data_IF_347834368564
#
_entry.id   IF_347834368564
#
_cell.length_a   1.000
_cell.length_b   1.000
_cell.length_c   1.000
_cell.angle_alpha   90.00
_cell.angle_beta   90.00
_cell.angle_gamma   90.00
#
_symmetry.space_group_name_H-M   'P 1'
#
loop_
_entity.id
_entity.type
_entity.pdbx_description
1 polymer ?
#
# COMPACT_ATOMS: atom_id res chain seq x y z
N UNK A 1 -30.22 -10.51 45.32
CA UNK A 1 -29.43 -9.40 43.53
C UNK A 1 -30.49 -9.56 43.09
N UNK A 2 -30.59 -8.69 42.48
CA UNK A 2 -32.09 -8.00 41.70
C UNK A 2 -31.66 -8.35 40.63
N UNK A 3 -32.78 -9.16 39.50
CA UNK A 3 -32.59 -9.59 38.09
C UNK A 3 -32.68 -8.37 37.22
N UNK A 4 -33.14 -6.79 38.17
CA UNK A 4 -33.31 -5.81 37.40
C UNK A 4 -32.30 -4.86 36.88
N UNK A 5 -31.39 -5.07 37.59
CA UNK A 5 -30.19 -4.67 37.99
C UNK A 5 -29.02 -5.09 36.50
N UNK A 6 -29.65 -6.22 36.48
CA UNK A 6 -28.05 -6.97 35.64
C UNK A 6 -28.93 -6.68 34.00
N UNK A 7 -30.17 -6.93 33.78
CA UNK A 7 -31.10 -6.33 32.65
C UNK A 7 -30.76 -4.97 32.09
N UNK A 8 -30.44 -4.01 32.98
CA UNK A 8 -30.07 -2.53 32.98
C UNK A 8 -28.88 -2.07 32.73
N UNK A 9 -27.70 -3.24 33.18
CA UNK A 9 -26.67 -3.21 32.99
C UNK A 9 -26.56 -3.62 31.47
N UNK A 10 -26.73 -4.68 31.16
CA UNK A 10 -26.93 -5.44 29.85
C UNK A 10 -27.34 -4.23 28.96
N UNK A 11 -28.39 -3.44 29.07
CA UNK A 11 -28.64 -2.32 28.24
C UNK A 11 -28.20 -1.24 27.78
N UNK A 12 -27.25 -0.98 29.28
CA UNK A 12 -26.32 0.39 29.07
C UNK A 12 -24.97 -0.24 28.08
N UNK A 13 -24.60 -1.23 28.76
CA UNK A 13 -22.92 -2.03 27.52
C UNK A 13 -24.02 -1.95 26.52
N UNK A 14 -24.84 -2.92 25.67
CA UNK A 14 -25.34 -2.71 24.19
C UNK A 14 -24.94 -1.42 23.68
N UNK A 15 -26.18 -0.74 24.33
CA UNK A 15 -25.80 0.91 24.23
C UNK A 15 -24.74 1.78 23.90
N UNK A 16 -23.92 1.39 24.50
CA UNK A 16 -22.36 1.73 24.28
C UNK A 16 -21.74 1.22 23.32
N UNK A 17 -21.64 0.13 22.78
CA UNK A 17 -21.08 -0.83 21.70
C UNK A 17 -22.01 0.03 20.47
N UNK A 18 -23.45 -0.08 20.79
CA UNK A 18 -23.67 0.28 19.49
C UNK A 18 -23.75 2.01 19.13
N UNK A 19 -23.48 2.44 20.00
CA UNK A 19 -23.25 4.13 20.29
C UNK A 19 -21.92 4.37 19.46
N UNK A 20 -20.78 3.52 19.84
CA UNK A 20 -19.49 3.60 19.58
C UNK A 20 -19.01 3.19 18.28
N UNK A 21 -19.74 1.99 17.49
CA UNK A 21 -20.11 1.64 16.23
C UNK A 21 -20.38 2.97 15.32
N UNK A 22 -21.45 3.73 15.60
CA UNK A 22 -22.15 4.36 14.86
C UNK A 22 -21.23 5.75 14.52
N UNK A 23 -20.94 6.07 15.83
CA UNK A 23 -19.13 7.16 15.74
C UNK A 23 -18.04 6.89 14.72
N UNK A 24 -17.97 5.37 14.76
CA UNK A 24 -16.68 5.19 13.84
C UNK A 24 -17.27 4.85 12.46
N UNK A 25 -18.50 4.83 12.14
CA UNK A 25 -19.18 4.80 10.84
C UNK A 25 -19.06 6.74 10.71
N UNK A 26 -19.58 7.25 11.18
CA UNK A 26 -20.07 8.68 11.31
C UNK A 26 -18.27 9.31 10.80
N UNK A 27 -17.85 9.09 11.45
CA UNK A 27 -15.98 9.72 11.18
C UNK A 27 -15.55 8.79 10.16
N UNK A 28 -15.75 7.50 9.82
CA UNK A 28 -15.30 7.61 8.19
C UNK A 28 -16.22 7.58 6.82
N UNK A 29 -17.37 7.84 6.96
CA UNK A 29 -18.53 9.03 6.21
C UNK A 29 -17.20 10.69 5.98
N UNK A 30 -17.52 10.92 7.72
CA UNK A 30 -17.16 12.95 7.21
C UNK A 30 -15.45 12.48 6.81
N UNK A 31 -14.68 12.05 7.06
CA UNK A 31 -13.35 11.63 6.58
C UNK A 31 -13.15 11.28 4.92
N UNK A 32 -14.44 10.88 4.62
CA UNK A 32 -14.69 10.36 2.89
C UNK A 32 -15.14 11.96 1.74
N UNK A 33 -15.74 12.16 3.07
CA UNK A 33 -16.46 13.74 2.60
C UNK A 33 -15.38 14.99 2.66
N UNK A 34 -14.33 14.95 3.00
CA UNK A 34 -13.58 15.90 3.68
C UNK A 34 -12.23 15.70 3.28
N UNK A 35 -12.32 14.77 2.60
CA UNK A 35 -10.65 14.20 1.69
C UNK A 35 -10.85 15.36 0.71
N UNK A 36 -9.26 16.26 0.71
CA UNK A 36 -9.63 16.92 -0.56
C UNK A 36 -8.19 16.16 -1.09
N UNK A 37 -7.80 15.45 -1.31
CA UNK A 37 -6.68 14.90 -2.83
C UNK A 37 -7.57 14.76 -3.86
N UNK A 38 -6.29 14.49 -4.90
CA UNK A 38 -6.44 14.06 -6.51
C UNK A 38 -7.41 13.29 -6.39
N UNK A 39 -6.83 12.02 -5.47
CA UNK A 39 -7.74 10.88 -5.78
C UNK A 39 -8.84 10.71 -4.53
N UNK A 40 -9.83 10.26 -4.48
CA UNK A 40 -10.83 9.64 -3.14
C UNK A 40 -10.17 8.41 -2.97
N UNK A 41 -10.71 8.81 -0.80
CA UNK A 41 -10.33 7.58 -0.54
C UNK A 41 -10.25 6.52 -0.47
N UNK A 42 -11.39 5.98 -1.38
CA UNK A 42 -11.56 4.43 -1.71
C UNK A 42 -10.47 4.41 -3.01
N UNK A 43 -9.89 5.17 -3.60
CA UNK A 43 -9.15 5.42 -4.79
C UNK A 43 -7.06 5.11 -4.14
N UNK A 44 -6.82 5.99 -3.03
CA UNK A 44 -5.53 5.71 -1.72
C UNK A 44 -5.94 4.28 -1.47
N UNK A 45 -7.01 3.81 -0.72
CA UNK A 45 -7.15 2.61 -0.50
C UNK A 45 -6.50 1.14 -1.33
N UNK A 46 -6.79 1.84 -2.64
CA UNK A 46 -6.56 0.82 -3.68
C UNK A 46 -5.43 0.93 -4.22
N UNK A 47 -5.16 2.10 -4.52
CA UNK A 47 -3.30 1.64 -4.26
C UNK A 47 -2.17 1.27 -3.31
N UNK A 48 -3.02 1.53 -2.21
CA UNK A 48 -2.04 1.10 -1.14
C UNK A 48 -2.10 -0.19 -0.88
N UNK A 49 -3.49 -1.09 -1.82
CA UNK A 49 -3.72 -2.67 -1.59
C UNK A 49 -2.81 -2.87 -2.93
N UNK A 50 -2.37 -1.93 -4.09
CA UNK A 50 -2.14 -2.35 -4.92
C UNK A 50 -0.37 -2.35 -4.72
N UNK A 51 0.14 -1.66 -4.13
CA UNK A 51 1.33 -1.28 -3.48
C UNK A 51 2.01 -2.87 -2.85
N UNK A 52 1.05 -3.07 -1.96
CA UNK A 52 0.56 -4.19 -0.85
C UNK A 52 0.89 -5.64 -1.65
N UNK A 53 0.09 -5.90 -2.72
CA UNK A 53 0.20 -7.49 -3.92
C UNK A 53 1.43 -7.24 -4.56
N UNK A 54 2.25 -6.22 -4.83
CA UNK A 54 3.43 -6.00 -5.87
C UNK A 54 4.84 -6.58 -4.88
N UNK A 55 4.13 -5.83 -3.55
CA UNK A 55 6.03 -5.73 -2.33
C UNK A 55 5.08 -6.37 -1.35
N UNK A 56 4.75 -7.49 -0.93
CA UNK A 56 4.14 -8.02 0.20
C UNK A 56 4.94 -7.52 1.79
N UNK A 57 4.70 -7.30 2.81
CA UNK A 57 5.42 -7.10 4.28
C UNK A 57 6.21 -8.55 4.39
N UNK A 58 7.05 -8.47 4.63
CA UNK A 58 7.46 -9.95 5.50
C UNK A 58 9.39 -10.31 4.35
N UNK A 59 9.39 -9.29 3.52
CA UNK A 59 10.81 -9.36 2.87
C UNK A 59 11.72 -9.26 4.14
N UNK A 60 12.71 -10.32 4.24
CA UNK A 60 13.52 -10.19 5.27
C UNK A 60 14.64 -8.79 5.18
N UNK A 61 14.62 -7.92 6.46
CA UNK A 61 15.59 -6.83 6.68
C UNK A 61 16.57 -7.27 6.78
N UNK A 62 18.00 -6.42 6.04
CA UNK A 62 19.39 -6.71 6.35
C UNK A 62 20.00 -6.69 7.42
N UNK A 63 20.64 -7.53 7.83
CA UNK A 63 21.84 -7.45 9.15
C UNK A 63 20.91 -7.21 10.83
N UNK A 64 19.52 -8.17 10.39
CA UNK A 64 18.59 -8.13 11.62
C UNK A 64 17.61 -7.13 11.75
N UNK A 65 17.76 -6.55 10.69
CA UNK A 65 16.04 -5.21 10.68
C UNK A 65 15.07 -5.95 10.68
N UNK A 66 14.17 -5.44 11.12
CA UNK A 66 12.29 -5.63 10.99
C UNK A 66 12.12 -6.21 9.31
N UNK A 67 11.55 -7.30 9.29
CA UNK A 67 10.99 -7.15 8.11
C UNK A 67 10.55 -6.16 7.05
N UNK A 68 10.34 -5.87 5.93
CA UNK A 68 9.93 -4.79 5.29
C UNK A 68 8.85 -5.72 4.06
N UNK A 69 8.23 -4.37 3.83
CA UNK A 69 7.33 -4.44 2.28
C UNK A 69 6.89 -3.15 2.24
N UNK A 70 5.86 -2.66 1.05
CA UNK A 70 5.76 -1.65 0.44
C UNK A 70 5.19 -0.73 1.47
N UNK A 71 3.91 -1.10 2.66
CA UNK A 71 3.52 -0.14 3.41
C UNK A 71 4.64 0.31 4.52
N UNK A 72 5.82 -0.65 5.04
CA UNK A 72 6.41 0.15 6.05
C UNK A 72 7.09 0.76 5.88
N UNK A 73 7.54 0.94 4.01
CA UNK A 73 8.48 1.62 3.67
C UNK A 73 7.56 3.51 3.77
N UNK A 74 6.23 3.36 3.10
CA UNK A 74 5.80 4.49 3.15
C UNK A 74 5.69 4.09 1.39
N UNK A 75 6.04 3.49 0.59
CA UNK A 75 5.82 3.61 -0.82
C UNK A 75 4.52 3.95 -1.49
N UNK A 76 3.43 3.41 -0.74
CA UNK A 76 1.96 3.77 -0.92
C UNK A 76 1.61 5.04 -1.01
N UNK A 77 2.34 5.75 -0.02
CA UNK A 77 2.16 7.26 0.28
C UNK A 77 2.93 7.72 -1.40
N UNK A 78 4.57 7.30 -1.21
CA UNK A 78 4.80 7.71 -2.64
C UNK A 78 4.16 7.75 -3.64
N UNK A 79 3.56 6.96 -3.79
CA UNK A 79 2.57 6.68 -5.40
C UNK A 79 1.71 7.43 -5.36
N UNK A 80 0.93 7.57 -3.89
CA UNK A 80 -0.80 8.23 -3.92
C UNK A 80 0.03 10.51 -4.45
N UNK A 81 1.39 10.51 -3.95
CA UNK A 81 1.64 11.68 -4.54
C UNK A 81 2.21 11.78 -5.60
N UNK A 82 3.11 10.59 -5.77
CA UNK A 82 3.54 10.34 -7.39
C UNK A 82 2.45 10.72 -8.43
N UNK A 83 1.65 9.93 -8.17
CA UNK A 83 0.66 9.99 -9.59
C UNK A 83 -0.37 11.17 -9.48
N UNK A 84 0.02 11.99 -8.57
CA UNK A 84 -1.12 13.52 -8.39
C UNK A 84 -0.07 14.36 -9.33
N UNK A 85 1.13 13.78 -8.87
CA UNK A 85 1.95 15.26 -9.04
C UNK A 85 3.04 15.21 -10.59
N UNK A 86 3.11 14.09 -10.67
CA UNK A 86 4.76 13.34 -11.60
C UNK A 86 3.83 12.85 -12.97
N UNK A 87 2.98 12.75 -12.46
CA UNK A 87 2.13 11.68 -13.97
C UNK A 87 1.65 12.50 -15.32
N UNK A 88 1.50 12.48 -16.44
CA UNK A 88 1.11 13.60 -17.33
C UNK A 88 -0.20 13.21 -17.28
N UNK A 89 -1.08 14.08 -18.09
CA UNK A 89 -3.19 13.74 -17.79
C UNK A 89 -3.39 12.75 -18.45
N UNK A 90 -2.73 12.06 -19.74
CA UNK A 90 -3.13 10.83 -20.21
C UNK A 90 -2.69 9.13 -19.68
N UNK A 91 -1.30 9.75 -18.78
CA UNK A 91 -1.53 8.62 -17.95
C UNK A 91 -2.32 8.61 -16.64
N UNK A 92 -2.80 9.96 -16.40
CA UNK A 92 -3.92 9.96 -14.99
C UNK A 92 -5.15 9.88 -15.52
N UNK A 93 -5.32 9.48 -16.60
CA UNK A 93 -6.70 9.57 -17.23
C UNK A 93 -6.73 7.72 -17.02
N UNK A 94 -5.95 7.30 -17.73
CA UNK A 94 -5.34 5.92 -18.03
C UNK A 94 -5.35 5.04 -16.46
N UNK A 95 -5.43 5.76 -15.38
CA UNK A 95 -5.22 4.99 -13.90
C UNK A 95 -6.30 5.43 -13.63
N UNK A 96 -7.24 6.29 -13.50
CA UNK A 96 -8.26 6.69 -13.27
C UNK A 96 -9.64 5.83 -13.78
N UNK A 97 -9.43 5.56 -14.80
CA UNK A 97 -10.11 4.35 -15.80
C UNK A 97 -10.14 3.03 -15.22
N UNK A 98 -8.78 2.39 -14.74
CA UNK A 98 -8.43 1.25 -14.70
C UNK A 98 -8.55 1.28 -12.83
N UNK A 99 -8.71 2.43 -12.19
CA UNK A 99 -8.77 1.92 -10.61
C UNK A 99 -10.70 1.83 -10.71
N UNK A 100 -11.29 2.63 -11.52
CA UNK A 100 -12.68 2.13 -11.81
C UNK A 100 -13.49 0.83 -12.17
N UNK A 101 -12.44 0.11 -12.73
CA UNK A 101 -12.42 -1.12 -13.08
C UNK A 101 -11.92 -2.15 -11.89
N UNK A 102 -10.91 -1.75 -11.50
CA UNK A 102 -10.33 -2.59 -9.84
C UNK A 102 -11.99 -2.67 -8.61
N UNK A 103 -12.12 -0.81 -8.78
CA UNK A 103 -13.36 -0.15 -7.26
C UNK A 103 -14.42 -1.54 -7.86
N UNK A 104 -14.91 -1.63 -9.04
CA UNK A 104 -16.22 -2.40 -9.41
C UNK A 104 -15.87 -3.98 -8.97
N UNK A 105 -14.67 -4.28 -8.41
CA UNK A 105 -14.04 -5.42 -8.52
C UNK A 105 -13.99 -6.09 -6.76
N UNK A 106 -14.00 -4.64 -6.32
CA UNK A 106 -13.99 -4.73 -4.90
C UNK A 106 -12.25 -4.85 -4.79
N UNK A 107 -10.81 -4.98 -5.01
CA UNK A 107 -10.07 -5.21 -5.08
C UNK A 107 -9.18 -5.26 -3.70
N UNK A 108 -9.75 -3.99 -3.03
CA UNK A 108 -8.65 -3.73 -1.83
C UNK A 108 -9.41 -4.40 -1.08
N UNK A 109 -10.99 -5.54 -0.87
CA UNK A 109 -11.63 -6.02 0.02
C UNK A 109 -11.13 -7.97 -0.52
N UNK A 110 -10.19 -8.06 -1.36
CA UNK A 110 -10.27 -9.56 -2.28
C UNK A 110 -8.96 -10.18 -1.19
N UNK A 111 -9.17 -11.57 -1.32
CA UNK A 111 -7.71 -11.84 -0.42
C UNK A 111 -6.47 -11.72 -1.34
N UNK A 112 -5.40 -11.98 -0.72
CA UNK A 112 -4.29 -11.79 -1.46
C UNK A 112 -4.16 -12.00 -2.67
N UNK A 113 -4.24 -13.68 -2.97
CA UNK A 113 -3.99 -14.36 -3.83
C UNK A 113 -4.70 -14.35 -4.89
N UNK A 114 -6.56 -13.88 -4.68
CA UNK A 114 -7.16 -13.32 -5.87
C UNK A 114 -6.80 -11.53 -6.46
N UNK A 115 -5.74 -10.71 -5.47
CA UNK A 115 -5.64 -9.67 -6.33
C UNK A 115 -4.24 -9.94 -6.87
N UNK A 116 -3.32 -10.93 -6.32
CA UNK A 116 -1.75 -11.58 -7.09
C UNK A 116 -2.29 -11.74 -8.72
N UNK A 117 -3.74 -12.84 -8.55
CA UNK A 117 -4.36 -13.36 -9.89
C UNK A 117 -4.87 -12.22 -10.80
N UNK A 118 -5.26 -10.74 -10.25
CA UNK A 118 -5.58 -10.02 -11.05
C UNK A 118 -5.11 -9.26 -11.91
N UNK A 119 -3.72 -9.26 -10.84
CA UNK A 119 -2.51 -8.50 -11.12
C UNK A 119 -1.73 -9.00 -12.19
N UNK A 120 -1.50 -10.48 -12.39
CA UNK A 120 -1.02 -11.23 -13.55
C UNK A 120 -1.72 -11.08 -15.13
N UNK A 121 -3.34 -11.29 -14.35
CA UNK A 121 -4.45 -11.13 -15.76
C UNK A 121 -3.89 -9.42 -16.53
N UNK A 122 -3.62 -8.66 -15.85
CA UNK A 122 -3.21 -7.10 -16.28
C UNK A 122 -2.00 -7.35 -17.04
N UNK A 123 -0.98 -8.07 -16.54
CA UNK A 123 0.33 -8.20 -16.83
C UNK A 123 0.11 -8.74 -18.39
N UNK A 124 -0.43 -10.09 -18.50
CA UNK A 124 -0.90 -10.63 -19.72
C UNK A 124 -2.14 -9.86 -20.54
N UNK A 125 -2.30 -9.02 -20.01
CA UNK A 125 -4.13 -8.63 -20.76
C UNK A 125 -3.53 -7.49 -22.41
N UNK A 126 -4.16 -8.04 -23.71
CA UNK A 126 -3.62 -7.62 -24.57
C UNK A 126 -4.17 -6.39 -24.74
N UNK A 127 -4.91 -5.25 -23.90
CA UNK A 127 -5.42 -4.00 -24.02
C UNK A 127 -4.13 -3.79 -23.79
N UNK A 128 -3.58 -2.45 -24.40
CA UNK A 128 -3.01 -1.54 -24.45
C UNK A 128 -2.84 -0.75 -23.10
N UNK A 129 -4.06 -0.20 -23.24
CA UNK A 129 -4.47 0.78 -21.41
C UNK A 129 -3.82 -0.39 -20.03
N UNK A 130 -4.75 -1.04 -20.24
CA UNK A 130 -4.34 -2.28 -19.14
C UNK A 130 -3.10 -2.53 -18.81
N UNK A 131 -1.85 -3.06 -20.20
CA UNK A 131 -0.32 -3.05 -20.00
C UNK A 131 0.31 -1.87 -19.44
N UNK A 132 -0.19 -0.47 -19.83
CA UNK A 132 0.05 0.76 -19.46
C UNK A 132 -0.19 0.80 -18.27
N UNK A 133 -1.00 0.80 -17.65
CA UNK A 133 -0.96 0.71 -16.32
C UNK A 133 -0.93 -0.33 -15.36
N UNK A 134 -0.70 -1.34 -15.91
CA UNK A 134 -0.02 -2.32 -14.76
C UNK A 134 1.71 -2.09 -14.73
N UNK A 135 1.98 -1.72 -16.01
CA UNK A 135 3.72 -1.29 -15.67
C UNK A 135 4.44 0.09 -15.32
N UNK A 136 2.82 0.90 -15.28
CA UNK A 136 2.86 2.25 -14.17
C UNK A 136 2.85 1.81 -12.82
N UNK A 137 2.07 1.28 -12.10
CA UNK A 137 1.76 0.80 -11.07
C UNK A 137 3.24 -0.07 -10.77
N UNK A 138 3.31 -1.16 -11.46
CA UNK A 138 4.84 -1.63 -10.94
C UNK A 138 5.99 -1.36 -10.75
N UNK A 139 6.38 -0.16 -12.20
CA UNK A 139 7.48 0.24 -11.82
C UNK A 139 7.64 1.12 -10.82
N UNK A 140 6.74 1.90 -11.18
CA UNK A 140 6.65 3.30 -9.49
C UNK A 140 6.74 2.17 -8.19
N UNK A 141 6.17 1.57 -8.01
CA UNK A 141 6.07 0.30 -6.85
C UNK A 141 7.49 0.59 -6.51
N UNK A 142 7.82 -0.48 -7.62
CA UNK A 142 9.61 -0.81 -7.35
C UNK A 142 10.52 0.52 -7.11
N UNK A 143 9.76 1.54 -7.66
CA UNK A 143 10.87 2.29 -7.75
C UNK A 143 11.10 3.43 -6.21
N UNK A 144 9.71 3.51 -5.76
CA UNK A 144 9.47 4.10 -4.35
C UNK A 144 10.35 3.08 -3.28
N UNK A 145 9.40 2.00 -3.73
CA UNK A 145 10.32 0.75 -2.67
C UNK A 145 11.71 1.10 -2.56
N UNK A 146 12.46 0.75 -3.69
CA UNK A 146 13.94 0.55 -4.08
C UNK A 146 14.64 2.27 -3.62
N UNK A 147 14.26 3.04 -3.58
CA UNK A 147 14.46 4.33 -3.38
C UNK A 147 14.20 4.40 -1.96
N UNK A 148 13.48 3.92 -0.51
CA UNK A 148 12.83 4.20 0.39
C UNK A 148 14.64 3.83 1.12
N UNK A 149 14.70 5.02 2.80
CA UNK A 149 15.32 5.00 3.20
C UNK A 149 16.25 4.09 3.78
N UNK A 150 14.77 3.06 4.59
CA UNK A 150 15.06 1.50 5.34
C UNK A 150 15.53 0.82 4.30
N UNK A 151 14.90 0.71 2.60
CA UNK A 151 15.92 -0.10 1.95
C UNK A 151 17.19 0.18 1.24
N UNK A 152 17.81 1.89 1.41
CA UNK A 152 18.44 1.93 0.27
C UNK A 152 19.63 1.99 2.03
N UNK A 153 19.51 2.58 3.07
CA UNK A 153 20.67 2.22 4.39
C UNK A 153 20.59 1.43 4.80
N UNK A 154 19.57 0.79 5.25
CA UNK A 154 19.32 -0.33 6.14
C UNK A 154 19.64 -2.23 5.37
N UNK A 155 19.02 -1.78 4.48
CA UNK A 155 19.33 -2.96 3.34
C UNK A 155 20.28 -2.92 2.70
N UNK A 156 20.71 -2.27 1.97
CA UNK A 156 21.32 -1.78 1.13
C UNK A 156 23.18 -1.75 1.49
N UNK A 157 23.21 -0.97 2.34
CA UNK A 157 23.97 -0.59 3.00
C UNK A 157 24.43 0.56 2.48
N UNK A 158 23.41 1.56 1.58
CA UNK A 158 24.14 2.93 0.91
C UNK A 158 24.54 4.26 1.72
N UNK A 159 25.70 4.58 1.61
CA UNK A 159 26.41 5.62 2.11
C UNK A 159 26.59 6.71 1.03
N UNK A 160 26.36 7.60 1.51
CA UNK A 160 25.75 9.19 0.63
C UNK A 160 27.38 9.71 0.25
N UNK A 161 28.25 9.54 0.85
CA UNK A 161 29.81 9.93 0.69
C UNK A 161 30.82 8.77 1.07
N UNK A 162 30.92 7.40 0.30
CA UNK A 162 31.65 6.58 1.15
C UNK A 162 33.15 7.62 1.39
N UNK A 163 34.27 7.23 2.28
CA UNK A 163 35.05 7.82 3.14
C UNK A 163 36.31 7.53 2.13
N UNK A 164 36.32 6.80 1.28
CA UNK A 164 37.42 6.08 0.29
C UNK A 164 37.22 5.01 -0.23
N UNK A 165 37.47 5.03 -1.67
CA UNK A 165 37.47 3.97 -3.09
C UNK A 165 38.31 3.69 -2.74
N UNK A 166 38.45 1.93 -2.13
CA UNK A 166 39.55 1.16 -2.53
C UNK A 166 38.80 -0.03 -4.06
N UNK A 167 39.62 0.43 -5.14
CA UNK A 167 39.69 -0.72 -6.32
C UNK A 167 39.72 -2.42 -6.54
N UNK A 168 40.50 -2.17 -5.17
CA UNK A 168 40.77 -3.73 -4.78
C UNK A 168 39.86 -4.65 -3.62
N UNK A 169 39.24 -5.11 -3.55
CA UNK A 169 38.36 -6.07 -2.20
C UNK A 169 38.63 -7.31 -2.44
N UNK A 170 38.96 -7.80 -1.13
CA UNK A 170 38.46 -9.16 -1.33
C UNK A 170 37.47 -9.80 -1.54
N UNK A 171 37.06 -10.76 -2.03
CA UNK A 171 35.42 -10.81 -2.23
C UNK A 171 35.26 -12.07 -1.43
N UNK A 172 34.32 -11.77 0.01
CA UNK A 172 34.20 -13.00 0.85
C UNK A 172 34.15 -14.35 -0.05
N UNK A 173 34.81 -15.66 0.88
CA UNK A 173 34.19 -16.94 -0.03
C UNK A 173 32.95 -17.12 0.40
N UNK A 174 32.06 -17.16 -0.65
CA UNK A 174 30.65 -17.14 -0.72
C UNK A 174 30.19 -18.90 0.28
N UNK A 175 30.18 -19.05 1.89
CA UNK A 175 29.91 -20.09 1.99
C UNK A 175 28.36 -20.72 1.60
N UNK A 176 29.60 -21.75 1.07
CA UNK A 176 28.59 -22.60 0.56
C UNK A 176 27.45 -23.97 1.47
#
# INVERSE_FOLDING_TARGET
MQRRTSLKLLGAAGAGIAGLALVDWKWQILDRLSHAGFFTYDQERLITSLAETLIPEGIPGGSGAAPIGALSTGTDQFLIKFFEKCLEKEEQEILIKEFKALEKLNFSSLSKAEREKIMLDYSTAEGEDQKKFYELIRSNTIFGFTTAREVMVDHLGYQVAPGFYSGCVEVPAEKA
#
